data_IF_874603249731
#
_entry.id   IF_874603249731
#
_cell.length_a   1.000
_cell.length_b   1.000
_cell.length_c   1.000
_cell.angle_alpha   90.00
_cell.angle_beta   90.00
_cell.angle_gamma   90.00
#
_symmetry.space_group_name_H-M   'P 1'
#
loop_
_entity.id
_entity.type
_entity.pdbx_description
1 polymer ?
#
# COMPACT_ATOMS: atom_id res chain seq x y z
N UNK A 1 -20.20 -5.59 11.88
CA UNK A 1 -18.88 -4.50 12.15
C UNK A 1 -19.38 -3.20 13.16
N UNK A 2 -21.26 -3.10 13.15
CA UNK A 2 -21.28 -2.43 13.66
C UNK A 2 -21.19 -2.45 15.25
N UNK A 3 -21.82 -3.64 15.81
CA UNK A 3 -21.36 -4.57 17.37
C UNK A 3 -19.94 -4.65 17.60
N UNK A 4 -18.93 -5.03 17.06
CA UNK A 4 -17.56 -4.94 17.27
C UNK A 4 -16.67 -3.29 17.33
N UNK A 5 -17.33 -2.32 16.98
CA UNK A 5 -17.53 -1.38 16.80
C UNK A 5 -17.90 -0.72 17.85
N UNK A 6 -18.94 -0.99 18.58
CA UNK A 6 -19.59 -0.20 19.55
C UNK A 6 -19.12 -1.29 20.95
N UNK A 7 -18.52 -2.53 20.75
CA UNK A 7 -17.36 -3.35 21.93
C UNK A 7 -16.10 -2.52 21.76
N UNK A 8 -15.83 -2.06 21.31
CA UNK A 8 -14.47 -0.98 21.35
C UNK A 8 -14.53 -0.35 21.92
N UNK A 9 -15.36 0.77 21.33
CA UNK A 9 -15.90 2.04 22.20
C UNK A 9 -15.96 1.63 23.21
N UNK A 10 -16.75 0.96 23.75
CA UNK A 10 -17.16 0.18 25.62
C UNK A 10 -15.81 -0.09 25.72
N UNK A 11 -14.80 -1.11 25.68
CA UNK A 11 -14.05 -1.55 26.47
C UNK A 11 -12.74 -0.19 26.12
N UNK A 12 -12.69 0.84 25.19
CA UNK A 12 -11.67 2.35 25.13
C UNK A 12 -11.89 2.97 26.71
N UNK A 13 -13.64 3.12 26.77
CA UNK A 13 -14.18 3.62 27.75
C UNK A 13 -13.42 3.35 29.12
N UNK A 14 -13.74 1.83 29.19
CA UNK A 14 -13.61 1.14 30.63
C UNK A 14 -11.93 1.65 30.76
N UNK A 15 -11.25 1.10 29.74
CA UNK A 15 -9.64 1.61 29.99
C UNK A 15 -9.54 3.01 30.04
N UNK A 16 -9.81 3.66 29.40
CA UNK A 16 -9.67 5.31 30.21
C UNK A 16 -10.01 5.24 31.61
N UNK A 17 -11.24 4.78 32.46
CA UNK A 17 -11.29 5.04 33.53
C UNK A 17 -10.52 4.27 34.39
N UNK A 18 -10.11 3.01 34.54
CA UNK A 18 -8.88 2.06 34.63
C UNK A 18 -7.89 2.87 34.86
N UNK A 19 -7.43 3.58 33.65
CA UNK A 19 -5.88 4.33 33.65
C UNK A 19 -5.88 5.60 34.77
N UNK A 20 -7.50 6.51 35.55
CA UNK A 20 -7.92 7.29 36.39
C UNK A 20 -7.59 6.97 37.57
N UNK A 21 -7.54 5.15 38.12
CA UNK A 21 -7.15 4.71 39.53
C UNK A 21 -5.47 4.12 39.20
N UNK A 22 -4.26 4.47 39.08
CA UNK A 22 -3.38 3.76 38.79
C UNK A 22 -2.90 3.38 40.03
N UNK A 23 -3.66 3.45 41.52
CA UNK A 23 -3.31 2.73 42.52
C UNK A 23 -4.09 1.24 42.37
N UNK A 24 -4.96 1.05 41.71
CA UNK A 24 -5.18 -0.38 41.75
C UNK A 24 -4.65 -1.49 40.72
N UNK A 25 -3.85 -0.88 39.89
CA UNK A 25 -3.04 -1.58 38.63
C UNK A 25 -3.51 -3.04 38.02
N UNK A 26 -5.06 -2.46 37.63
CA UNK A 26 -6.17 -3.23 37.04
C UNK A 26 -6.11 -3.13 35.45
N UNK A 27 -6.14 -5.05 35.00
CA UNK A 27 -5.94 -4.65 33.77
C UNK A 27 -7.21 -5.73 33.21
N UNK A 28 -8.40 -4.99 32.46
CA UNK A 28 -8.97 -5.67 31.77
C UNK A 28 -9.14 -6.83 31.19
N UNK A 29 -9.71 -7.77 31.44
CA UNK A 29 -9.44 -9.30 30.83
C UNK A 29 -11.13 -9.76 30.35
N UNK A 30 -10.82 -9.80 28.71
CA UNK A 30 -12.10 -10.59 28.26
C UNK A 30 -11.78 -11.36 27.18
N UNK A 31 -12.00 -12.28 26.63
CA UNK A 31 -11.53 -13.86 25.93
C UNK A 31 -11.59 -12.70 24.47
N UNK A 32 -11.79 -11.81 24.15
CA UNK A 32 -11.88 -11.83 22.89
C UNK A 32 -11.15 -10.03 22.84
N UNK A 33 -10.52 -10.12 23.73
CA UNK A 33 -9.33 -8.61 23.84
C UNK A 33 -8.29 -8.34 22.69
N UNK A 34 -7.82 -9.78 22.70
CA UNK A 34 -6.68 -9.41 21.53
C UNK A 34 -7.35 -9.10 19.96
N UNK A 35 -8.22 -9.59 19.95
CA UNK A 35 -9.42 -9.17 19.07
C UNK A 35 -9.83 -7.74 18.69
N UNK A 36 -10.19 -7.54 19.53
CA UNK A 36 -10.46 -5.94 19.89
C UNK A 36 -9.54 -4.85 19.83
N UNK A 37 -8.50 -5.12 20.37
CA UNK A 37 -7.36 -4.41 20.27
C UNK A 37 -6.11 -4.24 18.74
N UNK A 38 -7.04 -5.48 18.14
CA UNK A 38 -6.21 -5.33 17.14
C UNK A 38 -7.23 -4.88 15.87
N UNK A 39 -8.93 -4.42 16.36
CA UNK A 39 -9.29 -3.76 15.61
C UNK A 39 -9.33 -2.18 15.61
N UNK A 40 -8.95 -2.45 16.98
CA UNK A 40 -8.94 -1.02 17.71
C UNK A 40 -7.43 -0.09 17.03
N UNK A 41 -6.34 -0.81 17.10
CA UNK A 41 -5.10 -0.51 17.07
C UNK A 41 -4.70 -0.30 15.18
N UNK A 42 -5.32 -1.55 14.60
CA UNK A 42 -4.61 -1.88 12.81
C UNK A 42 -5.36 -0.36 12.32
N UNK A 43 -6.55 -0.12 12.69
CA UNK A 43 -7.03 0.80 11.56
C UNK A 43 -5.89 2.33 11.74
N UNK A 44 -5.40 2.42 13.15
CA UNK A 44 -4.26 3.53 12.96
C UNK A 44 -2.94 3.26 12.38
N UNK A 45 -2.64 1.70 12.53
CA UNK A 45 -1.35 1.38 12.43
C UNK A 45 -1.18 1.12 10.68
N UNK A 46 -2.61 0.76 10.01
CA UNK A 46 -2.69 0.47 9.11
C UNK A 46 -2.43 1.61 8.08
N UNK A 47 -3.28 3.05 8.47
CA UNK A 47 -3.13 3.98 7.88
C UNK A 47 -1.48 4.60 7.99
N UNK A 48 -1.35 4.18 8.87
CA UNK A 48 0.63 5.22 9.09
C UNK A 48 1.49 4.16 8.51
N UNK A 49 1.14 2.93 8.13
CA UNK A 49 2.09 1.83 7.44
C UNK A 49 1.89 2.23 6.23
N UNK A 50 0.57 2.39 5.62
CA UNK A 50 0.67 2.86 4.05
C UNK A 50 1.00 3.92 3.62
N UNK A 51 1.33 5.18 4.60
CA UNK A 51 2.10 6.33 4.17
C UNK A 51 3.46 6.35 4.31
N UNK A 52 4.21 5.30 5.70
CA UNK A 52 5.93 5.43 4.99
C UNK A 52 5.98 4.29 3.93
N UNK A 53 4.75 3.15 3.42
CA UNK A 53 5.47 2.30 2.31
C UNK A 53 5.23 3.08 1.17
N UNK A 54 4.39 3.83 1.41
CA UNK A 54 4.31 5.23 -0.10
C UNK A 54 5.50 6.17 -0.13
N UNK A 55 6.14 6.09 0.93
CA UNK A 55 6.99 7.35 1.03
C UNK A 55 8.32 6.76 0.78
N UNK A 56 8.59 5.42 1.59
CA UNK A 56 9.81 4.98 1.06
C UNK A 56 9.71 4.53 -0.57
N UNK A 57 8.52 4.02 -1.04
CA UNK A 57 8.44 3.67 -2.28
C UNK A 57 9.18 5.05 -3.34
N UNK A 58 8.66 5.76 -3.10
CA UNK A 58 8.94 7.53 -3.46
C UNK A 58 10.04 7.18 -3.73
N UNK A 59 11.00 7.42 -2.62
CA UNK A 59 12.11 7.48 -2.37
C UNK A 59 12.86 6.76 -2.87
N UNK A 60 12.68 5.74 -3.14
CA UNK A 60 13.26 4.22 -4.10
C UNK A 60 13.77 4.67 -5.30
N UNK A 61 12.64 5.25 -5.96
CA UNK A 61 12.07 5.51 -7.51
C UNK A 61 12.65 7.05 -8.07
N UNK A 62 12.45 7.82 -7.18
CA UNK A 62 13.74 9.08 -6.95
C UNK A 62 15.04 8.58 -7.15
N UNK A 63 15.68 7.66 -6.25
CA UNK A 63 17.13 7.68 -6.06
C UNK A 63 17.21 6.33 -7.44
N UNK A 64 17.00 5.82 -8.18
CA UNK A 64 16.46 4.93 -9.37
C UNK A 64 17.29 5.43 -10.35
N UNK A 65 17.07 7.29 -10.49
CA UNK A 65 16.99 7.99 -11.57
C UNK A 65 18.43 8.79 -11.85
N UNK A 66 18.87 8.43 -12.91
CA UNK A 66 20.43 9.51 -12.92
C UNK A 66 20.79 9.87 -14.06
N UNK A 67 19.49 10.26 -14.78
CA UNK A 67 19.74 10.94 -16.37
C UNK A 67 18.78 12.30 -16.13
N UNK A 68 18.89 13.42 -17.22
CA UNK A 68 18.31 14.23 -17.25
C UNK A 68 16.76 14.37 -17.58
N UNK A 69 16.42 13.95 -19.03
CA UNK A 69 15.63 14.54 -19.89
C UNK A 69 14.16 12.79 -19.88
N UNK A 70 14.61 11.96 -20.15
CA UNK A 70 13.58 11.05 -20.34
C UNK A 70 13.59 10.79 -18.74
N UNK A 71 14.35 10.93 -17.92
CA UNK A 71 13.99 10.87 -16.76
C UNK A 71 12.79 11.63 -16.35
N UNK A 72 13.07 13.17 -16.63
CA UNK A 72 11.66 13.86 -15.70
C UNK A 72 10.08 12.99 -16.08
N UNK A 73 9.86 12.91 -17.33
CA UNK A 73 9.04 12.15 -17.34
C UNK A 73 8.39 11.27 -16.93
N UNK A 74 9.49 10.56 -17.02
CA UNK A 74 9.28 8.61 -15.86
C UNK A 74 9.02 9.10 -14.64
N UNK A 75 9.84 9.85 -13.85
CA UNK A 75 9.60 10.67 -12.87
C UNK A 75 7.99 11.28 -12.17
N UNK A 76 7.48 12.06 -13.35
CA UNK A 76 6.56 12.44 -13.06
C UNK A 76 5.35 11.48 -13.35
N UNK A 77 5.37 10.92 -14.28
CA UNK A 77 4.53 9.22 -14.27
C UNK A 77 4.65 8.67 -12.60
N UNK A 78 5.47 8.22 -12.57
CA UNK A 78 6.09 7.66 -10.92
C UNK A 78 5.70 8.41 -9.96
N UNK A 79 5.51 9.38 -9.96
CA UNK A 79 5.20 10.53 -8.91
C UNK A 79 3.53 10.65 -8.44
N UNK A 80 2.71 10.43 -10.29
CA UNK A 80 1.63 10.75 -9.98
C UNK A 80 1.03 9.52 -10.08
N UNK A 81 1.39 8.01 -10.61
CA UNK A 81 0.95 6.76 -9.58
C UNK A 81 0.69 7.33 -7.88
N UNK A 82 1.80 7.15 -7.79
CA UNK A 82 1.99 7.42 -5.96
C UNK A 82 0.76 8.31 -5.81
N UNK A 83 1.00 9.59 -6.34
CA UNK A 83 -0.07 10.60 -5.52
C UNK A 83 -1.29 9.56 -6.11
N UNK A 84 -1.66 9.28 -6.79
CA UNK A 84 -2.64 8.45 -7.41
C UNK A 84 -3.76 7.55 -6.41
N UNK A 85 -2.41 6.72 -6.11
CA UNK A 85 -2.50 5.99 -4.90
C UNK A 85 -2.87 6.15 -3.57
N UNK A 86 -2.16 7.26 -3.13
CA UNK A 86 -3.11 8.28 -1.90
C UNK A 86 -4.41 8.74 -2.24
N UNK A 87 -4.70 9.25 -2.94
CA UNK A 87 -5.83 9.89 -3.57
C UNK A 87 -7.05 8.48 -3.77
N UNK A 88 -6.74 7.66 -4.25
CA UNK A 88 -7.57 6.57 -4.46
C UNK A 88 -8.07 5.91 -2.90
N UNK A 89 -6.76 5.90 -1.96
CA UNK A 89 -7.29 5.25 -0.72
C UNK A 89 -7.75 6.11 0.00
N UNK A 90 -7.56 7.46 0.07
CA UNK A 90 -8.39 8.71 0.39
C UNK A 90 -9.80 8.93 0.22
N UNK A 91 -9.66 8.23 -1.01
CA UNK A 91 -11.45 9.16 -2.03
C UNK A 91 -11.90 7.53 -1.63
N UNK A 92 -11.68 6.43 -1.49
CA UNK A 92 -12.49 5.34 -1.62
C UNK A 92 -13.39 4.86 0.11
N UNK A 93 -12.59 5.88 1.13
CA UNK A 93 -13.32 5.72 2.26
C UNK A 93 -13.12 4.46 2.43
N UNK A 94 -12.82 3.44 2.32
CA UNK A 94 -13.06 1.74 2.12
C UNK A 94 -13.14 1.82 4.25
N UNK A 95 -14.04 0.88 4.89
CA UNK A 95 -14.03 0.18 5.56
C UNK A 95 -12.57 -0.50 5.97
N UNK A 96 -11.69 -0.39 6.21
CA UNK A 96 -9.90 -0.89 6.70
C UNK A 96 -10.05 -1.85 7.05
N UNK A 97 -10.28 -2.89 6.75
CA UNK A 97 -9.52 -4.44 7.56
C UNK A 97 -8.26 -4.75 7.11
N UNK A 98 -7.40 -5.30 7.94
CA UNK A 98 -5.89 -5.04 7.39
C UNK A 98 -6.11 -5.58 6.40
N UNK A 99 -6.68 -7.01 5.91
CA UNK A 99 -6.54 -7.82 5.03
C UNK A 99 -6.45 -6.79 4.00
N UNK A 100 -7.44 -6.63 3.47
CA UNK A 100 -7.61 -5.85 1.90
C UNK A 100 -6.60 -4.72 1.81
N UNK A 101 -5.94 -4.33 3.01
CA UNK A 101 -4.86 -2.93 2.56
C UNK A 101 -3.69 -3.99 2.52
N UNK A 102 -3.54 -4.92 2.88
CA UNK A 102 -2.42 -5.44 2.38
C UNK A 102 -2.20 -5.80 1.53
N UNK A 103 -3.26 -6.62 0.56
CA UNK A 103 -4.11 -6.80 -0.98
C UNK A 103 -3.50 -5.82 -1.55
N UNK A 104 -4.25 -4.47 -1.56
CA UNK A 104 -4.14 -3.55 -2.19
C UNK A 104 -2.59 -3.00 -2.11
N UNK A 105 -2.03 -3.06 -1.00
CA UNK A 105 -0.52 -2.59 -1.17
C UNK A 105 0.56 -3.93 -2.39
N UNK A 106 0.33 -4.95 -1.96
CA UNK A 106 0.82 -5.90 -3.04
C UNK A 106 1.08 -5.51 -4.41
N UNK A 107 -0.55 -5.01 -4.80
CA UNK A 107 -1.06 -5.32 -6.33
C UNK A 107 -0.78 -4.10 -6.60
N UNK A 108 -0.23 -2.85 -5.49
CA UNK A 108 0.63 -1.38 -6.29
C UNK A 108 1.94 -1.92 -6.39
N UNK A 109 2.77 -2.68 -5.43
CA UNK A 109 3.78 -2.68 -5.65
C UNK A 109 4.20 -3.08 -6.83
N UNK A 110 3.32 -4.54 -7.55
CA UNK A 110 3.20 -5.10 -8.67
C UNK A 110 3.25 -4.37 -10.12
N UNK A 111 2.53 -3.21 -9.50
CA UNK A 111 1.73 -2.13 -10.53
C UNK A 111 2.93 -1.07 -10.39
N UNK A 112 3.44 -0.92 -9.61
CA UNK A 112 5.23 -0.19 -9.55
C UNK A 112 6.46 -0.72 -10.60
N UNK A 113 6.40 -1.73 -9.87
CA UNK A 113 7.46 -2.73 -10.63
C UNK A 113 7.43 -2.76 -11.76
N UNK A 114 6.39 -2.86 -12.64
CA UNK A 114 6.28 -3.12 -14.13
C UNK A 114 6.02 -1.61 -14.63
N UNK A 115 6.05 -0.54 -14.18
CA UNK A 115 5.86 0.60 -14.69
C UNK A 115 7.77 0.83 -14.40
N UNK A 116 8.18 0.43 -13.81
CA UNK A 116 9.36 0.60 -13.92
C UNK A 116 10.50 -0.26 -14.96
N UNK A 117 10.46 -1.14 -14.98
CA UNK A 117 11.07 -2.49 -15.84
C UNK A 117 10.41 -1.95 -17.27
N UNK A 118 9.21 -1.86 -17.64
CA UNK A 118 8.96 -1.18 -18.89
C UNK A 118 9.92 0.25 -19.10
N UNK A 119 10.01 1.28 -18.27
CA UNK A 119 10.62 2.42 -18.26
C UNK A 119 12.19 2.09 -18.73
N UNK A 120 12.66 1.18 -17.81
CA UNK A 120 14.30 1.30 -18.03
C UNK A 120 14.55 0.53 -19.36
N UNK A 121 13.65 -0.77 -19.43
CA UNK A 121 13.99 -1.58 -20.60
C UNK A 121 13.58 -0.43 -22.06
N UNK A 122 12.71 0.32 -22.03
CA UNK A 122 12.15 1.49 -23.14
C UNK A 122 13.35 1.98 -23.33
N UNK A 123 14.17 2.21 -22.27
CA UNK A 123 15.21 3.27 -22.09
C UNK A 123 16.61 2.80 -22.42
N UNK A 124 16.51 1.34 -22.74
CA UNK A 124 18.17 0.60 -22.96
C UNK A 124 18.21 0.72 -24.74
N UNK A 125 16.65 -0.03 -24.79
CA UNK A 125 16.76 0.01 -26.37
C UNK A 125 16.81 0.97 -27.24
N UNK A 126 18.00 0.92 -28.08
CA UNK A 126 17.61 2.40 -29.23
C UNK A 126 17.17 2.12 -30.48
N UNK A 127 15.93 2.67 -30.77
CA UNK A 127 15.22 2.48 -32.39
C UNK A 127 13.71 3.48 -31.85
N UNK A 128 13.11 3.37 -33.16
CA UNK A 128 11.68 3.81 -32.99
C UNK A 128 10.69 3.69 -31.59
N UNK A 129 10.44 4.56 -31.76
CA UNK A 129 9.74 4.34 -29.74
C UNK A 129 8.46 3.61 -30.20
N UNK A 130 7.82 3.07 -31.14
CA UNK A 130 6.03 2.49 -31.59
C UNK A 130 7.05 1.18 -31.29
N UNK A 131 8.05 1.09 -32.18
CA UNK A 131 8.75 -0.57 -31.69
C UNK A 131 9.01 -1.24 -30.52
N UNK A 132 9.69 0.07 -29.82
CA UNK A 132 10.66 -0.48 -28.44
C UNK A 132 9.62 -0.48 -27.66
N UNK A 133 7.77 -0.33 -27.67
CA UNK A 133 7.12 0.17 -26.50
C UNK A 133 6.39 -1.74 -26.81
N UNK A 134 6.31 -1.92 -28.02
CA UNK A 134 5.45 -3.38 -28.47
C UNK A 134 6.11 -4.35 -28.17
N UNK A 135 8.18 -4.35 -28.63
CA UNK A 135 8.61 -4.87 -27.80
C UNK A 135 8.84 -5.46 -26.25
N UNK A 136 8.74 -4.25 -25.84
CA UNK A 136 8.90 -4.17 -24.25
C UNK A 136 7.78 -4.99 -23.43
N UNK A 137 6.49 -4.27 -24.42
CA UNK A 137 5.33 -5.07 -23.92
C UNK A 137 5.08 -6.43 -23.87
N UNK A 138 5.35 -6.63 -25.27
CA UNK A 138 5.09 -8.33 -25.80
C UNK A 138 6.63 -9.26 -24.82
N UNK A 139 7.24 -8.52 -24.29
CA UNK A 139 8.40 -9.65 -23.75
C UNK A 139 7.51 -9.47 -22.35
N UNK A 140 7.59 -8.75 -21.62
CA UNK A 140 6.72 -8.80 -20.05
C UNK A 140 5.21 -9.18 -20.12
N UNK A 141 4.50 -8.73 -20.99
CA UNK A 141 3.34 -9.79 -20.87
C UNK A 141 3.26 -10.92 -21.00
N UNK A 142 4.51 -11.83 -21.77
CA UNK A 142 4.32 -13.11 -21.55
C UNK A 142 4.38 -13.69 -20.31
N UNK A 143 5.32 -13.71 -19.26
CA UNK A 143 5.57 -14.03 -18.34
C UNK A 143 4.36 -13.76 -17.40
N UNK A 144 3.78 -12.22 -17.31
CA UNK A 144 2.27 -11.85 -16.19
C UNK A 144 1.59 -12.95 -16.97
N UNK A 145 1.07 -13.23 -18.12
CA UNK A 145 -0.22 -14.10 -18.74
C UNK A 145 0.09 -15.24 -18.14
N UNK A 146 1.71 -15.77 -17.96
CA UNK A 146 1.44 -17.32 -17.73
C UNK A 146 1.42 -17.75 -15.90
N UNK A 147 2.31 -16.57 -15.17
CA UNK A 147 2.06 -16.46 -13.85
C UNK A 147 0.27 -16.66 -13.05
N UNK A 148 -0.40 -15.45 -14.12
CA UNK A 148 -1.90 -15.21 -13.92
C UNK A 148 -2.73 -16.57 -14.13
N UNK A 149 -2.62 -17.54 -15.46
CA UNK A 149 -2.62 -18.42 -16.18
C UNK A 149 -2.38 -19.88 -15.47
N UNK A 150 -1.84 -19.66 -14.30
CA UNK A 150 -0.74 -20.72 -13.17
C UNK A 150 -1.61 -20.24 -11.94
N UNK A 151 -2.21 -19.44 -11.72
CA UNK A 151 -3.08 -19.36 -10.37
C UNK A 151 -4.51 -18.78 -10.60
N UNK A 152 -5.12 -19.21 -11.72
CA UNK A 152 -6.46 -19.18 -11.46
C UNK A 152 -7.19 -20.57 -11.63
#
# INVERSE_FOLDING_TARGET
MSEWSSRAVFVDQCRSVVQGYPRFNATIYDGDTAVLDLILTAKKDLIGSIAVTVFCMGIVCVFFIYSRTGVLIVTFTISSICFTLVGSLSWWGADMDPVTIVDVLIATGFSVDYTAHIAYKYYKLNGDPAERIKQSLREMCSPMLQHFLEQA
#
